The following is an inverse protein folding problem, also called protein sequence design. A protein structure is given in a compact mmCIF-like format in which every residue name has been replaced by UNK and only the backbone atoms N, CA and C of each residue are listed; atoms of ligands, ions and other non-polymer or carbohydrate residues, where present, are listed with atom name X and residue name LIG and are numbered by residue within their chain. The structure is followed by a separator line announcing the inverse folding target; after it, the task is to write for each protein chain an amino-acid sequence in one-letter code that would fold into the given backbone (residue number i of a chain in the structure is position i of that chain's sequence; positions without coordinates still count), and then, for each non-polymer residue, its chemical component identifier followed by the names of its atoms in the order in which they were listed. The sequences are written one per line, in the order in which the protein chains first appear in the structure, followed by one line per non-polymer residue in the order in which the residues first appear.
data_IF_500840138084
#
_entry.id   IF_500840138084
#
_cell.length_a   1.000
_cell.length_b   1.000
_cell.length_c   1.000
_cell.angle_alpha   90.00
_cell.angle_beta   90.00
_cell.angle_gamma   90.00
#
_symmetry.space_group_name_H-M   'P 1'
#
loop_
_entity.id
_entity.type
_entity.pdbx_description
1 polymer ?
#
# COMPACT_ATOMS: atom_id res chain seq x y z
N UNK A 1 -0.44 6.46 -0.13
CA UNK A 1 0.17 7.19 1.03
C UNK A 1 -0.54 6.06 2.09
N UNK A 2 0.16 5.80 3.29
CA UNK A 2 0.22 4.78 4.20
C UNK A 2 0.82 5.78 5.56
N UNK A 3 0.07 6.15 6.74
CA UNK A 3 0.31 7.18 7.63
C UNK A 3 1.55 6.39 8.82
N UNK A 4 2.17 7.23 9.20
CA UNK A 4 3.14 6.94 9.93
C UNK A 4 3.18 7.91 10.63
N UNK A 5 3.46 7.69 12.37
CA UNK A 5 4.69 8.93 12.66
C UNK A 5 5.56 8.68 14.31
N UNK A 6 5.34 8.00 14.83
CA UNK A 6 6.66 7.56 15.30
C UNK A 6 8.08 7.05 14.97
N UNK A 7 7.60 5.45 15.50
CA UNK A 7 8.59 4.59 14.46
C UNK A 7 8.77 4.21 13.45
N UNK A 8 7.49 4.43 12.67
CA UNK A 8 6.49 4.35 11.80
C UNK A 8 6.80 5.17 10.73
N UNK A 9 7.49 5.35 9.40
CA UNK A 9 7.38 6.47 8.40
C UNK A 9 6.21 6.21 7.78
N UNK A 10 5.67 7.55 7.65
CA UNK A 10 5.17 7.68 6.37
C UNK A 10 5.02 7.79 5.33
N UNK A 11 4.59 6.99 4.33
CA UNK A 11 5.47 6.56 2.98
C UNK A 11 4.35 6.86 2.55
N UNK A 12 5.02 8.10 0.77
CA UNK A 12 4.22 7.93 -0.22
C UNK A 12 5.10 7.22 -1.62
N UNK A 13 4.17 7.35 -2.43
CA UNK A 13 4.82 6.58 -3.45
C UNK A 13 4.51 6.85 -4.92
N UNK A 14 4.75 7.06 -5.89
CA UNK A 14 4.02 7.02 -7.17
C UNK A 14 4.51 5.88 -7.58
N UNK A 15 3.34 5.17 -8.51
CA UNK A 15 3.22 4.21 -9.40
C UNK A 15 2.38 4.31 -10.78
N UNK A 16 3.07 3.39 -11.97
CA UNK A 16 1.70 3.63 -13.17
C UNK A 16 1.67 1.79 -13.91
N UNK A 17 1.04 1.66 -14.32
CA UNK A 17 1.09 0.83 -15.31
C UNK A 17 1.22 0.43 -16.37
N UNK A 18 1.84 -0.15 -16.92
CA UNK A 18 2.05 -0.26 -18.94
C UNK A 18 2.56 -2.09 -19.28
N UNK A 19 1.49 -2.65 -20.32
CA UNK A 19 1.66 -3.55 -20.63
C UNK A 19 1.84 -4.43 -19.10
N UNK A 20 0.87 -4.47 -18.51
CA UNK A 20 0.86 -5.67 -17.51
C UNK A 20 1.85 -5.38 -16.68
N UNK A 21 3.03 -4.55 -16.72
CA UNK A 21 3.89 -4.32 -15.75
C UNK A 21 3.55 -3.07 -14.57
N UNK A 22 4.16 -3.25 -13.57
CA UNK A 22 3.98 -2.48 -12.54
C UNK A 22 5.46 -1.24 -12.61
N UNK A 23 5.46 -0.19 -12.55
CA UNK A 23 6.61 0.67 -12.04
C UNK A 23 6.43 1.64 -10.79
N UNK A 24 7.62 1.63 -9.97
CA UNK A 24 7.70 2.24 -9.06
C UNK A 24 8.40 3.53 -9.70
N UNK A 25 8.29 4.69 -9.45
CA UNK A 25 9.56 6.01 -9.91
C UNK A 25 9.58 7.04 -8.77
N UNK A 26 8.66 7.23 -7.99
CA UNK A 26 8.96 7.64 -6.73
C UNK A 26 8.42 7.51 -6.09
N UNK A 27 9.28 7.69 -4.80
CA UNK A 27 8.98 7.61 -3.25
C UNK A 27 9.29 8.77 -2.39
N UNK A 28 8.65 9.07 -1.39
CA UNK A 28 8.88 10.08 -0.28
C UNK A 28 8.62 9.69 1.40
N UNK A 29 9.16 9.76 2.28
CA UNK A 29 8.75 9.09 3.15
C UNK A 29 9.49 9.84 4.04
N UNK A 30 8.85 9.54 5.61
CA UNK A 30 10.13 9.89 7.23
C UNK A 30 9.22 9.90 8.28
N UNK A 31 9.94 9.67 9.59
CA UNK A 31 9.36 9.31 10.85
C UNK A 31 8.61 10.87 11.41
N UNK A 32 8.03 10.77 12.53
CA UNK A 32 8.20 11.97 13.09
C UNK A 32 7.24 13.64 12.39
N UNK A 33 7.03 12.98 11.24
CA UNK A 33 6.24 14.17 10.29
C UNK A 33 5.04 14.70 10.62
N UNK A 34 5.01 15.60 11.27
CA UNK A 34 3.44 16.51 11.41
C UNK A 34 2.68 16.76 10.88
N UNK A 35 1.08 16.59 11.03
CA UNK A 35 0.39 16.53 10.09
C UNK A 35 0.19 17.83 9.18
N UNK A 36 0.44 18.98 9.45
CA UNK A 36 0.92 20.58 8.74
C UNK A 36 2.01 20.16 7.87
N UNK A 37 3.17 19.32 8.37
CA UNK A 37 3.89 19.09 7.13
C UNK A 37 4.01 18.12 6.39
N UNK A 38 3.06 17.17 6.49
CA UNK A 38 3.09 16.52 5.31
C UNK A 38 2.86 16.31 3.91
N UNK A 39 2.60 17.84 3.74
CA UNK A 39 1.96 18.28 2.22
C UNK A 39 3.44 18.16 1.46
N UNK A 40 4.76 18.41 2.34
CA UNK A 40 6.31 17.99 1.92
C UNK A 40 6.62 17.20 1.67
N UNK A 41 6.30 16.11 1.57
CA UNK A 41 6.32 14.54 1.82
C UNK A 41 5.57 14.46 0.25
N UNK A 42 4.18 14.76 -0.07
CA UNK A 42 3.58 14.83 -0.92
C UNK A 42 3.85 15.43 -2.63
N UNK A 43 4.71 16.69 -2.20
CA UNK A 43 5.26 17.59 -2.90
C UNK A 43 6.40 17.49 -3.66
N UNK A 44 7.48 16.07 -2.76
CA UNK A 44 8.49 15.72 -3.30
C UNK A 44 8.49 14.69 -4.45
N UNK A 45 6.83 14.24 -4.71
CA UNK A 45 6.11 13.42 -5.68
C UNK A 45 6.23 14.27 -7.02
N UNK A 46 7.09 14.39 -8.07
CA UNK A 46 6.33 15.22 -8.88
C UNK A 46 5.09 14.88 -9.51
N UNK A 47 4.41 16.28 -9.72
CA UNK A 47 3.07 16.23 -10.14
C UNK A 47 1.63 16.01 -9.08
N UNK A 48 2.17 15.72 -7.90
CA UNK A 48 1.50 15.19 -6.96
C UNK A 48 -0.22 15.86 -6.58
N UNK A 49 -0.33 16.58 -6.98
CA UNK A 49 -1.78 17.41 -6.96
C UNK A 49 -2.91 17.08 -8.25
N UNK A 50 -1.74 16.36 -9.11
CA UNK A 50 -2.33 16.06 -10.74
C UNK A 50 -3.29 14.64 -10.66
N UNK A 51 -2.61 13.78 -9.55
CA UNK A 51 -3.18 12.27 -9.65
C UNK A 51 -3.83 12.41 -8.26
N UNK A 52 -4.62 11.06 -8.25
CA UNK A 52 -5.43 11.00 -7.19
C UNK A 52 -4.06 10.02 -5.87
N UNK A 53 -4.40 10.62 -4.93
CA UNK A 53 -3.37 9.98 -3.85
C UNK A 53 -4.53 8.93 -3.12
N UNK A 54 -4.46 8.10 -2.93
CA UNK A 54 -5.07 7.01 -2.21
C UNK A 54 -4.05 6.46 -0.91
N UNK A 55 -4.81 6.87 0.15
CA UNK A 55 -4.14 6.49 1.43
C UNK A 55 -5.49 5.84 2.75
N UNK A 56 -4.57 5.18 3.72
CA UNK A 56 -4.83 4.99 4.38
C UNK A 56 -6.20 5.36 5.37
N UNK A 57 -7.26 4.83 5.45
CA UNK A 57 -8.74 5.43 5.78
C UNK A 57 -8.11 5.63 7.80
N UNK A 58 -7.48 4.94 8.05
CA UNK A 58 -7.36 5.27 9.62
C UNK A 58 -7.41 6.80 10.26
N UNK A 59 -6.91 7.86 8.99
CA UNK A 59 -6.66 8.64 9.54
C UNK A 59 -7.32 9.99 8.55
N UNK A 60 -8.75 9.62 9.06
CA UNK A 60 -9.74 10.67 8.28
C UNK A 60 -9.76 12.19 8.38
N UNK A 61 -9.35 12.63 9.63
CA UNK A 61 -8.66 14.30 9.83
C UNK A 61 -7.39 14.37 9.00
N UNK A 62 -6.18 13.47 8.81
CA UNK A 62 -5.36 13.94 8.14
C UNK A 62 -5.38 13.64 6.67
N UNK A 63 -6.47 13.58 5.78
CA UNK A 63 -6.96 13.09 4.82
C UNK A 63 -7.71 14.13 4.17
N UNK A 64 -8.47 14.44 5.43
CA UNK A 64 -9.55 16.14 5.67
C UNK A 64 -8.64 17.40 5.32
N UNK A 65 -7.32 16.75 5.85
CA UNK A 65 -6.27 18.23 6.06
C UNK A 65 -5.80 18.07 4.92
N UNK A 66 -5.04 17.21 4.00
CA UNK A 66 -4.41 17.22 2.54
C UNK A 66 -5.72 17.73 1.96
N UNK A 67 -6.84 17.13 1.95
CA UNK A 67 -7.64 17.85 0.68
C UNK A 67 -7.69 19.01 0.81
N UNK A 68 -7.26 19.75 1.99
CA UNK A 68 -7.90 21.53 2.22
C UNK A 68 -6.66 21.69 1.70
N UNK A 69 -4.88 21.34 1.49
CA UNK A 69 -4.39 21.68 0.76
C UNK A 69 -4.44 21.98 -0.47
N UNK A 70 -5.50 21.03 -1.02
CA UNK A 70 -5.54 21.24 -2.98
C UNK A 70 -5.18 19.66 -3.58
N UNK A 71 -5.14 18.48 -2.72
CA UNK A 71 -4.48 17.29 -3.49
C UNK A 71 -6.13 16.91 -3.80
N UNK A 72 -6.20 15.69 -4.51
CA UNK A 72 -7.08 14.90 -5.19
C UNK A 72 -6.46 13.69 -3.79
N UNK A 73 -6.70 14.00 -2.57
CA UNK A 73 -6.50 12.59 -1.92
C UNK A 73 -8.07 11.65 -1.41
N UNK A 74 -8.36 10.71 -1.67
CA UNK A 74 -9.33 9.70 -1.30
C UNK A 74 -8.77 8.94 -0.19
N UNK A 75 -9.77 8.22 0.84
CA UNK A 75 -9.29 6.72 1.95
C UNK A 75 -9.83 5.81 0.83
N UNK A 76 -9.03 4.59 1.68
CA UNK A 76 -9.15 3.87 0.76
C UNK A 76 -10.17 2.81 1.77
N UNK A 77 -10.43 1.89 0.63
CA UNK A 77 -11.35 0.73 1.60
C UNK A 77 -11.00 -0.50 2.01
N UNK A 78 -11.48 -0.64 3.17
CA UNK A 78 -10.12 -1.97 3.77
C UNK A 78 -11.30 -3.05 3.96
N UNK A 79 -11.35 -4.11 3.79
CA UNK A 79 -12.14 -5.54 3.97
C UNK A 79 -11.02 -6.61 4.39
N UNK A 80 -11.77 -7.61 5.03
CA UNK A 80 -11.58 -8.67 5.56
C UNK A 80 -10.09 -9.32 4.25
N UNK A 81 -9.21 -9.96 4.67
CA UNK A 81 -8.39 -10.25 3.51
C UNK A 81 -8.15 -9.29 2.47
N UNK A 82 -7.79 -7.92 3.11
CA UNK A 82 -7.19 -7.19 1.87
C UNK A 82 -5.60 -6.74 1.63
N UNK A 83 -5.31 -7.22 2.69
CA UNK A 83 -3.45 -7.18 2.72
C UNK A 83 -3.20 -8.74 1.51
N UNK A 84 -3.72 -9.44 1.88
CA UNK A 84 -3.86 -10.60 1.19
C UNK A 84 -4.05 -10.52 -0.31
N UNK A 85 -5.30 -10.46 -0.36
CA UNK A 85 -5.44 -9.60 -2.03
C UNK A 85 -4.80 -9.02 -2.85
N UNK A 86 -4.26 -7.97 -1.74
CA UNK A 86 -3.24 -6.33 -2.22
C UNK A 86 -2.07 -7.36 -2.32
N UNK A 87 -1.80 -7.94 -2.14
CA UNK A 87 -0.32 -8.62 -2.08
C UNK A 87 -0.20 -9.80 -3.44
N UNK A 88 -1.47 -10.54 -3.60
CA UNK A 88 -1.68 -11.55 -4.64
C UNK A 88 -1.95 -10.11 -6.48
N UNK A 89 -2.55 -9.23 -5.89
CA UNK A 89 -2.59 -8.35 -7.15
C UNK A 89 -1.24 -7.85 -7.60
N UNK A 90 -0.33 -7.42 -6.81
CA UNK A 90 0.63 -7.19 -6.85
C UNK A 90 1.95 -8.09 -7.76
N UNK A 91 2.23 -9.69 -7.19
CA UNK A 91 2.11 -10.88 -7.65
C UNK A 91 2.10 -10.86 -8.80
N UNK A 92 0.39 -10.61 -9.23
CA UNK A 92 0.07 -11.30 -10.83
C UNK A 92 0.74 -10.03 -12.06
N UNK A 93 1.72 -8.93 -11.47
CA UNK A 93 2.18 -8.34 -12.74
C UNK A 93 3.17 -9.14 -13.49
N UNK A 94 3.06 -9.01 -14.61
CA UNK A 94 4.82 -9.64 -15.48
C UNK A 94 5.88 -9.28 -14.63
N UNK A 95 6.06 -8.16 -14.29
CA UNK A 95 7.10 -7.58 -13.53
C UNK A 95 6.96 -6.66 -12.79
N UNK A 96 7.46 -6.02 -11.93
CA UNK A 96 7.51 -5.42 -11.21
C UNK A 96 9.34 -4.37 -11.01
N UNK A 97 9.03 -3.11 -11.92
CA UNK A 97 10.38 -2.41 -11.77
C UNK A 97 10.15 -0.92 -10.56
N UNK A 98 11.31 -1.06 -10.25
CA UNK A 98 11.63 0.14 -8.43
C UNK A 98 12.99 0.86 -9.25
N UNK A 99 12.39 1.71 -9.31
CA UNK A 99 13.07 2.74 -9.76
C UNK A 99 14.84 3.02 -9.24
N UNK A 100 15.37 3.00 -9.22
CA UNK A 100 16.72 3.11 -7.98
C UNK A 100 17.17 4.42 -7.46
N UNK A 101 16.09 5.61 -7.51
CA UNK A 101 15.75 6.37 -6.42
C UNK A 101 14.71 5.26 -5.46
N UNK A 102 14.06 5.10 -5.44
CA UNK A 102 13.38 4.31 -4.71
C UNK A 102 13.78 3.26 -3.76
N UNK A 103 14.77 3.52 -2.52
CA UNK A 103 15.37 2.72 -2.07
C UNK A 103 14.39 1.94 -1.10
N UNK A 104 13.64 2.77 -0.09
CA UNK A 104 13.05 2.29 0.61
C UNK A 104 12.18 0.90 0.17
N UNK A 105 11.64 1.57 -0.64
CA UNK A 105 10.49 0.51 -1.46
C UNK A 105 11.38 -1.06 -2.17
N UNK A 106 12.22 -0.45 -2.43
CA UNK A 106 13.36 -1.70 -2.61
C UNK A 106 13.56 -2.75 -1.59
N UNK A 107 14.08 -1.98 -0.66
CA UNK A 107 14.38 -2.21 1.13
C UNK A 107 13.31 -3.32 1.46
N UNK A 108 12.14 -2.59 1.27
CA UNK A 108 11.04 -3.13 1.83
C UNK A 108 10.61 -4.74 0.87
N UNK A 109 10.56 -4.47 -0.44
CA UNK A 109 10.36 -5.57 -1.24
C UNK A 109 11.54 -6.83 -0.77
N UNK A 110 12.38 -6.62 -0.69
CA UNK A 110 13.48 -7.75 -0.17
C UNK A 110 12.90 -8.08 1.04
N UNK A 111 12.85 -7.31 2.00
CA UNK A 111 12.62 -7.34 3.51
C UNK A 111 11.46 -8.69 4.05
N UNK A 112 10.27 -8.60 2.73
CA UNK A 112 8.85 -8.61 2.94
C UNK A 112 8.63 -10.40 2.85
N UNK A 113 8.01 -10.72 4.00
CA UNK A 113 7.95 -12.64 3.81
C UNK A 113 6.88 -12.86 4.91
N UNK A 114 6.74 -13.80 4.78
CA UNK A 114 5.49 -14.87 5.30
C UNK A 114 6.24 -15.06 6.56
N UNK A 115 5.41 -15.34 7.83
CA UNK A 115 6.17 -15.45 9.45
C UNK A 115 6.59 -17.27 9.11
N UNK A 116 7.14 -17.73 9.86
CA UNK A 116 7.83 -19.43 10.19
C UNK A 116 7.39 -19.41 11.27
N UNK A 117 7.13 -20.59 11.34
CA UNK A 117 7.18 -21.50 12.58
C UNK A 117 8.38 -21.52 13.00
N UNK A 118 8.52 -21.30 14.57
CA UNK A 118 9.79 -21.45 14.83
C UNK A 118 10.14 -22.71 15.42
N UNK A 119 9.15 -23.46 15.56
CA UNK A 119 9.19 -25.02 16.09
C UNK A 119 9.70 -25.93 15.02
N UNK A 120 8.00 -25.72 14.19
CA UNK A 120 8.41 -26.39 12.65
C UNK A 120 9.35 -26.09 11.17
N UNK A 121 9.43 -24.77 11.50
CA UNK A 121 9.88 -24.40 10.30
C UNK A 121 9.04 -24.11 8.92
N UNK A 122 7.49 -24.38 9.42
CA UNK A 122 7.07 -24.47 8.50
C UNK A 122 6.63 -23.15 8.03
N UNK A 123 6.34 -22.69 6.71
CA UNK A 123 5.85 -21.32 6.44
C UNK A 123 4.45 -20.77 6.32
N UNK A 124 4.15 -19.93 7.24
CA UNK A 124 2.51 -19.72 8.18
C UNK A 124 1.83 -18.77 6.80
N UNK A 125 0.39 -18.89 6.32
CA UNK A 125 -0.30 -18.32 5.63
C UNK A 125 -0.18 -16.51 6.34
N UNK A 126 0.84 -15.98 7.27
CA UNK A 126 0.16 -14.91 7.92
C UNK A 126 2.13 -14.07 7.28
N UNK A 127 1.83 -12.77 6.65
CA UNK A 127 2.47 -12.24 6.29
C UNK A 127 2.96 -11.65 8.11
N UNK A 128 4.30 -11.22 7.89
CA UNK A 128 5.24 -10.14 9.35
C UNK A 128 5.08 -8.66 8.58
N UNK A 129 4.08 -7.79 9.82
CA UNK A 129 3.82 -7.01 9.90
C UNK A 129 5.20 -5.90 10.47
N UNK A 130 6.05 -6.25 9.40
CA UNK A 130 7.10 -5.01 9.71
C UNK A 130 7.38 -4.72 8.70
N UNK A 131 8.28 -3.38 8.48
CA UNK A 131 8.92 -3.25 7.48
C UNK A 131 7.94 -3.26 5.97
N UNK A 132 7.37 -2.56 5.90
CA UNK A 132 5.37 -2.56 5.14
C UNK A 132 5.26 -1.21 4.39
N UNK A 133 5.64 -0.22 5.17
CA UNK A 133 4.77 1.07 4.53
C UNK A 133 4.72 1.09 3.09
N UNK A 134 5.95 1.18 2.71
CA UNK A 134 5.71 1.26 0.98
C UNK A 134 4.91 0.35 -0.23
N UNK A 135 5.17 -0.49 0.52
CA UNK A 135 4.10 -1.52 0.44
C UNK A 135 2.64 -1.78 0.59
N UNK A 136 2.55 -1.16 2.12
CA UNK A 136 0.82 -0.91 2.07
C UNK A 136 0.39 0.53 1.22
N UNK A 137 1.43 1.30 1.20
CA UNK A 137 1.14 2.55 0.18
C UNK A 137 0.79 2.35 -1.22
N UNK A 138 2.03 0.89 -1.52
CA UNK A 138 1.79 0.17 -2.88
C UNK A 138 -0.01 -0.19 -2.91
N UNK A 139 -0.49 -1.32 -2.36
CA UNK A 139 -1.69 -1.73 -2.19
C UNK A 139 -2.95 -0.68 -2.01
N UNK A 140 -2.56 0.18 -1.49
CA UNK A 140 -3.66 1.03 -1.56
C UNK A 140 -3.52 2.18 -2.76
N UNK A 141 -2.18 2.10 -3.43
CA UNK A 141 -2.68 3.29 -4.82
C UNK A 141 -3.06 2.19 -5.70
N UNK A 142 -3.50 0.63 -5.44
CA UNK A 142 -3.51 0.06 -6.74
C UNK A 142 -5.04 -0.34 -6.35
N UNK A 143 -5.49 -0.51 -4.89
CA UNK A 143 -6.53 -0.84 -4.49
C UNK A 143 -7.75 -1.16 -5.23
N UNK A 144 -8.40 0.52 -6.18
CA UNK A 144 -9.44 0.64 -7.25
C UNK A 144 -8.94 -0.85 -8.31
N UNK A 145 -8.30 -1.58 -8.40
CA UNK A 145 -7.71 -2.38 -9.36
C UNK A 145 -7.47 -4.10 -9.19
N UNK A 146 -7.69 -3.84 -7.41
CA UNK A 146 -8.23 -5.32 -6.62
C UNK A 146 -9.15 -6.00 -7.09
N UNK A 147 -9.14 -7.20 -7.58
CA UNK A 147 -10.22 -8.05 -8.03
C UNK A 147 -10.25 -8.50 -6.28
N UNK A 148 -11.16 -8.60 -6.02
CA UNK A 148 -12.07 -9.46 -4.47
C UNK A 148 -12.01 -10.68 -4.92
N UNK A 149 -11.12 -11.20 -4.28
CA UNK A 149 -11.76 -12.98 -4.17
C UNK A 149 -12.66 -13.16 -3.48
N UNK A 150 -14.01 -13.43 -4.23
CA UNK A 150 -15.05 -13.45 -3.59
C UNK A 150 -15.12 -15.09 -2.38
N UNK A 151 -15.69 -14.64 -1.84
CA UNK A 151 -15.34 -15.81 -0.99
C UNK A 151 -16.60 -16.97 -1.69
N UNK A 152 -16.30 -17.73 -1.40
CA UNK A 152 -17.15 -18.94 -2.52
C UNK A 152 -18.65 -18.94 -1.75
N UNK A 153 -19.61 -18.45 -2.94
CA UNK A 153 -20.82 -18.63 -1.60
C UNK A 153 -21.19 -19.85 -1.38
N UNK A 154 -20.79 -20.60 -0.24
CA UNK A 154 -21.29 -21.51 0.41
C UNK A 154 -23.15 -22.38 -0.27
N UNK A 155 -22.71 -22.93 -1.34
CA UNK A 155 -23.90 -23.41 -1.90
C UNK A 155 -25.06 -24.22 -0.26
N UNK A 156 -26.54 -23.10 -0.50
CA UNK A 156 -26.98 -23.26 0.62
C UNK A 156 -27.59 -24.80 -0.32
N UNK A 157 -27.25 -25.99 0.57
CA UNK A 157 -27.50 -27.07 0.53
C UNK A 157 -28.73 -27.43 1.55
N UNK A 158 -30.55 -26.99 0.24
CA UNK A 158 -31.63 -27.11 0.51
C UNK A 158 -31.85 -28.57 0.78
N UNK A 159 -32.16 -28.66 1.91
CA UNK A 159 -32.13 -30.48 2.36
C UNK A 159 -33.46 -30.34 2.09
N UNK A 160 -33.84 -31.68 1.58
CA UNK A 160 -34.66 -32.50 1.49
C UNK A 160 -35.55 -32.57 2.95
#
# INVERSE_FOLDING_TARGET
LDWGFSQDPTAVLRCYIINNELYIDYESGGTQIELDSTYKLIDAIPKSKQYTIRADSARPESISFVKRQGYKIESVHKWAGSVEDGIEHIRSFRKVHIHTRCLQTASEFVKYSYKVDRVTGDILPTIIDANNHYIDALRYALQPMIKRLGKPKMARVIGA
#
